data_IF_001552063323
#
_entry.id   IF_001552063323
#
_cell.length_a   1.000
_cell.length_b   1.000
_cell.length_c   1.000
_cell.angle_alpha   90.00
_cell.angle_beta   90.00
_cell.angle_gamma   90.00
#
_symmetry.space_group_name_H-M   'P 1'
#
loop_
_entity.id
_entity.type
_entity.pdbx_description
1 polymer ?
#
# COMPACT_ATOMS: atom_id res chain seq x y z
N UNK A 1 8.44 -29.17 4.84
CA UNK A 1 8.86 -29.82 4.63
C UNK A 1 9.98 -28.42 4.15
N UNK A 2 10.80 -27.82 4.71
CA UNK A 2 12.34 -27.03 4.61
C UNK A 2 12.00 -26.17 3.68
N UNK A 3 11.08 -24.98 3.15
CA UNK A 3 11.76 -23.93 2.48
C UNK A 3 12.27 -22.92 3.71
N UNK A 4 14.11 -23.18 3.26
CA UNK A 4 14.72 -22.33 3.89
C UNK A 4 14.56 -20.28 3.19
N UNK A 5 13.13 -20.23 4.84
CA UNK A 5 13.17 -19.20 4.77
C UNK A 5 14.33 -18.29 4.92
N UNK A 6 14.50 -17.71 3.48
CA UNK A 6 15.87 -16.46 3.56
C UNK A 6 15.83 -15.76 4.46
N UNK A 7 17.06 -15.11 5.00
CA UNK A 7 17.05 -13.94 6.17
C UNK A 7 16.59 -12.99 6.07
N UNK A 8 15.92 -12.04 4.61
CA UNK A 8 14.89 -11.65 4.84
C UNK A 8 13.81 -11.57 5.73
N UNK A 9 13.36 -12.62 6.33
CA UNK A 9 11.75 -13.46 7.13
C UNK A 9 12.30 -12.95 8.47
N UNK A 10 13.08 -12.29 8.97
CA UNK A 10 13.85 -12.33 10.63
C UNK A 10 13.16 -10.83 10.93
N UNK A 11 12.97 -9.74 9.98
CA UNK A 11 12.72 -8.38 10.19
C UNK A 11 11.71 -7.76 10.56
N UNK A 12 10.38 -8.62 10.69
CA UNK A 12 9.16 -8.53 10.71
C UNK A 12 8.03 -8.29 9.50
N UNK A 13 8.91 -9.01 8.21
CA UNK A 13 8.70 -9.07 6.77
C UNK A 13 7.86 -10.27 6.54
N UNK A 14 7.35 -11.02 7.68
CA UNK A 14 6.73 -12.45 6.97
C UNK A 14 5.27 -12.19 7.35
N UNK A 15 4.52 -11.37 5.80
CA UNK A 15 3.14 -12.13 5.57
C UNK A 15 2.67 -13.36 5.54
N UNK A 16 1.45 -13.45 6.50
CA UNK A 16 0.93 -14.72 6.58
C UNK A 16 0.57 -14.96 4.96
N UNK A 17 0.64 -14.43 3.96
CA UNK A 17 -0.39 -14.69 2.36
C UNK A 17 1.08 -13.86 1.47
N UNK A 18 0.94 -14.67 0.66
CA UNK A 18 1.56 -13.90 -0.25
C UNK A 18 0.92 -12.59 -1.31
N UNK A 19 1.03 -12.19 -2.56
CA UNK A 19 0.63 -11.27 -2.46
C UNK A 19 -0.83 -11.47 -3.11
N UNK A 20 -2.25 -10.94 -2.73
CA UNK A 20 -3.73 -11.58 -2.52
C UNK A 20 -4.13 -10.38 -3.68
N UNK A 21 -4.64 -11.11 -4.95
CA UNK A 21 -5.60 -10.58 -6.22
C UNK A 21 -6.65 -10.84 -6.64
N UNK A 22 -7.74 -10.22 -6.68
CA UNK A 22 -9.15 -10.44 -6.68
C UNK A 22 -9.65 -9.14 -8.01
N UNK A 23 -10.49 -10.01 -8.40
CA UNK A 23 -11.28 -9.34 -9.94
C UNK A 23 -12.94 -10.29 -9.82
N UNK A 24 -13.69 -9.74 -9.88
CA UNK A 24 -14.87 -10.15 -10.55
C UNK A 24 -14.91 -10.23 -11.43
N UNK A 25 -15.66 -11.67 -12.07
CA UNK A 25 -15.84 -11.64 -13.38
C UNK A 25 -16.75 -10.90 -14.14
N UNK A 26 -17.13 -10.03 -13.76
CA UNK A 26 -17.94 -8.99 -14.33
C UNK A 26 -17.48 -7.48 -14.62
N UNK A 27 -16.24 -7.61 -14.71
CA UNK A 27 -15.16 -6.22 -14.83
C UNK A 27 -15.87 -5.82 -16.49
N UNK A 28 -17.07 -5.48 -16.81
CA UNK A 28 -17.57 -4.80 -18.04
C UNK A 28 -17.59 -3.02 -17.54
N UNK A 29 -16.32 -2.45 -17.40
CA UNK A 29 -16.59 -1.15 -18.89
C UNK A 29 -15.42 -0.45 -18.78
N UNK A 30 -14.84 -0.29 -19.85
CA UNK A 30 -13.51 0.40 -20.11
C UNK A 30 -14.54 2.04 -20.18
N UNK A 31 -14.77 2.08 -18.77
CA UNK A 31 -14.97 3.53 -18.43
C UNK A 31 -14.24 4.44 -19.04
N UNK A 32 -14.54 5.38 -20.23
CA UNK A 32 -13.89 6.62 -20.98
C UNK A 32 -13.24 7.22 -20.00
N UNK A 33 -12.40 7.79 -19.63
CA UNK A 33 -11.67 8.43 -18.65
C UNK A 33 -12.21 9.62 -18.66
N UNK A 34 -12.86 9.67 -17.36
CA UNK A 34 -14.00 11.01 -16.79
C UNK A 34 -13.20 12.37 -15.78
N UNK A 35 -11.72 11.52 -15.28
CA UNK A 35 -10.94 12.74 -14.62
C UNK A 35 -9.28 12.92 -15.69
N UNK A 36 -8.73 13.55 -15.26
CA UNK A 36 -7.36 13.80 -15.74
C UNK A 36 -6.35 12.78 -15.27
N UNK A 37 -6.96 12.24 -13.64
CA UNK A 37 -6.06 10.83 -13.26
C UNK A 37 -6.66 10.07 -14.22
N UNK A 38 -7.20 9.69 -14.49
CA UNK A 38 -7.67 8.11 -15.27
C UNK A 38 -7.59 8.62 -16.57
N UNK A 39 -7.16 9.51 -16.88
CA UNK A 39 -6.33 9.66 -18.29
C UNK A 39 -5.26 9.04 -18.01
N UNK A 40 -4.56 10.26 -17.49
CA UNK A 40 -3.12 10.08 -16.80
C UNK A 40 -2.85 8.59 -16.75
N UNK A 41 -3.65 7.65 -15.99
CA UNK A 41 -3.51 5.98 -15.22
C UNK A 41 -3.46 5.27 -16.70
N UNK A 42 -4.33 5.64 -17.93
CA UNK A 42 -5.16 4.87 -18.70
C UNK A 42 -3.76 4.78 -19.53
N UNK A 43 -2.99 6.11 -20.50
CA UNK A 43 -1.93 6.20 -20.80
C UNK A 43 -1.02 5.49 -19.85
N UNK A 44 -0.73 5.61 -18.88
CA UNK A 44 0.42 4.58 -18.18
C UNK A 44 0.09 2.94 -18.21
N UNK A 45 -0.86 3.08 -17.63
CA UNK A 45 -1.25 1.23 -18.19
C UNK A 45 -1.06 0.70 -19.34
N UNK A 46 -1.36 1.81 -20.90
CA UNK A 46 -0.88 1.50 -21.96
C UNK A 46 0.72 1.30 -22.53
N UNK A 47 1.29 2.23 -21.84
CA UNK A 47 2.36 2.41 -22.18
C UNK A 47 3.61 0.95 -21.31
N UNK A 48 3.73 0.24 -22.41
CA UNK A 48 4.71 -1.23 -21.48
C UNK A 48 6.07 -0.50 -21.53
N UNK A 49 5.87 0.12 -20.69
CA UNK A 49 7.93 0.68 -20.42
C UNK A 49 8.29 -0.47 -19.47
N UNK A 50 9.59 -1.20 -19.98
CA UNK A 50 10.32 -2.49 -19.68
C UNK A 50 10.82 -1.85 -18.45
N UNK A 51 10.65 -1.43 -17.32
CA UNK A 51 11.23 -0.65 -16.27
C UNK A 51 10.62 -1.56 -15.19
N UNK A 52 10.78 -2.62 -14.38
CA UNK A 52 10.01 -3.15 -12.76
C UNK A 52 11.10 -3.67 -12.41
N UNK A 53 11.19 -3.68 -10.70
CA UNK A 53 12.79 -3.86 -10.29
C UNK A 53 13.14 -4.97 -10.39
N UNK A 54 14.21 -5.18 -10.85
CA UNK A 54 15.15 -6.90 -10.78
C UNK A 54 15.92 -7.24 -10.35
N UNK A 55 16.38 -7.99 -9.09
CA UNK A 55 17.71 -8.74 -8.95
C UNK A 55 18.04 -9.63 -10.44
N UNK A 56 18.68 -9.60 -10.76
CA UNK A 56 18.76 -10.25 -12.12
C UNK A 56 20.00 -11.55 -12.28
N UNK A 57 19.53 -12.57 -10.93
CA UNK A 57 20.08 -13.55 -10.81
C UNK A 57 19.23 -14.71 -10.61
N UNK A 58 18.09 -14.30 -11.02
CA UNK A 58 16.89 -15.45 -11.15
C UNK A 58 15.27 -15.07 -11.98
N UNK A 59 16.02 -15.84 -12.66
CA UNK A 59 14.93 -16.02 -13.55
C UNK A 59 14.93 -15.33 -15.10
N UNK A 60 14.93 -16.12 -16.55
CA UNK A 60 15.20 -16.30 -17.95
C UNK A 60 13.62 -15.87 -18.70
N UNK A 61 12.69 -16.18 -17.93
CA UNK A 61 11.43 -15.64 -18.64
C UNK A 61 10.14 -14.69 -17.71
N UNK A 62 9.68 -13.83 -18.75
CA UNK A 62 8.32 -13.16 -18.22
C UNK A 62 8.29 -11.99 -17.66
N UNK A 63 7.43 -11.50 -17.63
CA UNK A 63 7.54 -9.57 -17.09
C UNK A 63 6.60 -9.78 -16.31
N UNK A 64 6.80 -8.87 -15.27
CA UNK A 64 5.82 -8.14 -14.23
C UNK A 64 4.74 -8.89 -13.85
N UNK A 65 4.62 -9.75 -12.72
CA UNK A 65 3.66 -10.58 -12.30
C UNK A 65 2.17 -9.96 -12.74
N UNK A 66 1.97 -10.73 -13.62
CA UNK A 66 0.15 -11.21 -13.77
C UNK A 66 -0.24 -11.88 -12.79
N UNK A 67 -0.20 -11.86 -11.55
CA UNK A 67 -1.00 -12.84 -10.74
C UNK A 67 -2.07 -13.12 -11.16
N UNK A 68 -2.49 -14.43 -11.23
CA UNK A 68 -3.47 -15.05 -11.56
C UNK A 68 -4.91 -14.66 -10.45
N UNK A 69 -5.79 -13.71 -11.32
CA UNK A 69 -6.68 -13.11 -10.67
C UNK A 69 -7.79 -14.20 -9.50
N UNK A 70 -8.15 -14.37 -8.57
CA UNK A 70 -9.04 -15.50 -8.17
C UNK A 70 -10.58 -15.12 -8.13
N UNK A 71 -11.06 -15.57 -8.81
CA UNK A 71 -12.89 -14.93 -8.90
C UNK A 71 -13.52 -16.14 -8.01
N UNK A 72 -13.37 -16.98 -7.09
CA UNK A 72 -13.86 -18.03 -5.69
C UNK A 72 -14.18 -16.65 -4.71
N UNK A 73 -15.27 -17.53 -4.12
CA UNK A 73 -15.28 -16.98 -3.07
C UNK A 73 -14.33 -16.56 -1.77
N UNK A 74 -13.63 -17.81 -1.65
CA UNK A 74 -12.69 -17.95 -0.79
C UNK A 74 -11.42 -16.73 -1.16
N UNK A 75 -11.26 -16.50 -2.32
CA UNK A 75 -10.12 -15.67 -2.62
C UNK A 75 -10.64 -14.00 -1.91
N UNK A 76 -12.05 -13.67 -2.69
CA UNK A 76 -12.68 -12.73 -2.08
C UNK A 76 -12.67 -12.23 -0.55
N UNK A 77 -12.83 -13.29 0.18
CA UNK A 77 -12.56 -13.42 1.89
C UNK A 77 -11.00 -13.03 2.16
N UNK A 78 -10.40 -13.43 1.47
CA UNK A 78 -8.76 -13.56 1.34
C UNK A 78 -8.40 -12.03 1.20
N UNK A 79 -8.84 -11.47 0.27
CA UNK A 79 -8.97 -10.43 -0.34
C UNK A 79 -9.06 -9.08 0.50
N UNK A 80 -10.66 -9.28 0.95
CA UNK A 80 -10.78 -8.37 1.86
C UNK A 80 -10.57 -8.44 3.62
N UNK A 81 -9.65 -9.88 3.73
CA UNK A 81 -9.17 -9.63 5.29
C UNK A 81 -7.46 -9.39 4.91
N UNK A 82 -6.49 -9.15 4.16
CA UNK A 82 -5.84 -8.37 3.83
C UNK A 82 -5.76 -6.90 2.99
N UNK A 83 -6.68 -6.85 2.72
CA UNK A 83 -7.13 -5.55 2.50
C UNK A 83 -7.20 -4.89 3.75
N UNK A 84 -8.14 -5.21 4.70
CA UNK A 84 -8.00 -4.80 6.34
C UNK A 84 -6.56 -4.52 6.77
N UNK A 85 -6.28 -6.06 6.77
CA UNK A 85 -4.94 -5.81 7.41
C UNK A 85 -3.78 -4.65 7.20
N UNK A 86 -3.45 -4.98 5.74
CA UNK A 86 -3.08 -3.75 5.47
C UNK A 86 -3.37 -2.55 5.61
N UNK A 87 -4.12 -1.86 5.27
CA UNK A 87 -4.71 -0.71 5.04
C UNK A 87 -4.85 -0.22 6.69
N UNK A 88 -5.57 -0.76 7.82
CA UNK A 88 -5.40 -0.35 8.65
C UNK A 88 -4.03 -0.89 10.10
N UNK A 89 -3.53 -1.76 9.06
CA UNK A 89 -1.96 -1.23 9.99
C UNK A 89 -1.90 -2.45 10.63
N UNK A 90 -2.50 -3.90 10.89
CA UNK A 90 -2.96 -4.72 11.59
C UNK A 90 -3.96 -4.41 12.87
N UNK A 91 -4.42 -3.10 12.92
CA UNK A 91 -5.71 -3.20 14.27
C UNK A 91 -6.63 -3.97 13.91
N UNK A 92 -7.14 -4.60 14.78
CA UNK A 92 -8.71 -5.27 15.12
C UNK A 92 -9.70 -4.08 14.38
N UNK A 93 -10.58 -5.04 13.82
CA UNK A 93 -11.34 -3.90 12.94
C UNK A 93 -12.89 -4.75 14.03
N UNK A 94 -14.09 -4.38 14.16
CA UNK A 94 -14.98 -4.80 15.14
C UNK A 94 -15.97 -4.78 13.96
N UNK A 95 -17.36 -5.71 14.38
CA UNK A 95 -18.10 -6.41 13.07
C UNK A 95 -18.38 -4.71 12.77
N UNK A 96 -19.43 -3.63 13.48
CA UNK A 96 -19.65 -2.91 13.36
C UNK A 96 -18.99 -1.00 12.40
N UNK A 97 -17.65 -1.71 12.32
CA UNK A 97 -16.40 -0.52 12.07
C UNK A 97 -16.27 -1.11 10.41
N UNK A 98 -16.74 -2.58 10.25
CA UNK A 98 -16.66 -3.01 9.19
C UNK A 98 -17.56 -2.31 7.40
N UNK A 99 -16.72 -1.94 6.49
CA UNK A 99 -17.61 -0.87 5.41
C UNK A 99 -18.11 -1.79 4.69
N UNK A 100 -19.29 -2.28 5.06
CA UNK A 100 -20.26 -3.89 4.81
C UNK A 100 -20.72 -3.36 3.01
N UNK A 101 -21.25 -2.10 2.84
CA UNK A 101 -21.23 -1.18 1.93
C UNK A 101 -20.35 -1.64 0.54
N UNK A 102 -18.94 -1.46 0.71
CA UNK A 102 -17.86 -1.60 -0.11
C UNK A 102 -17.44 -2.82 -0.53
N UNK A 103 -17.42 -3.88 0.78
CA UNK A 103 -17.39 -5.19 0.18
C UNK A 103 -18.61 -5.32 -0.58
N UNK A 104 -19.57 -5.03 -0.50
CA UNK A 104 -20.41 -6.10 -1.73
C UNK A 104 -20.30 -5.71 -3.11
N UNK A 105 -20.06 -4.05 -2.78
CA UNK A 105 -19.57 -3.62 -4.00
C UNK A 105 -18.31 -4.24 -4.89
N UNK A 106 -17.71 -4.50 -4.16
CA UNK A 106 -16.44 -5.69 -4.80
C UNK A 106 -16.80 -6.63 -4.88
N UNK A 107 -17.64 -7.28 -3.95
CA UNK A 107 -18.47 -8.79 -4.74
C UNK A 107 -18.99 -8.65 -6.09
N UNK A 108 -19.86 -7.35 -5.87
CA UNK A 108 -20.56 -7.31 -7.61
C UNK A 108 -19.95 -7.14 -8.60
N UNK A 109 -18.86 -6.74 -8.41
CA UNK A 109 -17.93 -5.89 -9.37
C UNK A 109 -17.68 -4.80 -10.09
N UNK A 110 -18.46 -3.78 -8.87
CA UNK A 110 -18.60 -2.36 -9.64
C UNK A 110 -17.11 -1.77 -8.88
N UNK A 111 -16.64 -2.22 -8.08
CA UNK A 111 -15.45 -1.55 -7.80
C UNK A 111 -14.23 -2.82 -8.35
N UNK A 112 -13.27 -1.81 -8.16
CA UNK A 112 -11.61 -2.80 -8.22
C UNK A 112 -11.22 -2.49 -7.19
N UNK A 113 -10.20 -3.45 -7.05
CA UNK A 113 -9.16 -3.72 -5.53
C UNK A 113 -8.51 -2.46 -5.02
N UNK A 114 -8.20 -1.87 -5.99
CA UNK A 114 -7.71 -0.35 -6.06
C UNK A 114 -9.17 0.74 -5.62
N UNK A 115 -9.73 0.94 -6.00
CA UNK A 115 -11.25 1.83 -5.51
C UNK A 115 -11.73 1.04 -3.76
N UNK A 116 -11.35 0.02 -3.96
CA UNK A 116 -12.01 -0.50 -2.72
C UNK A 116 -11.46 0.10 -1.93
N UNK A 117 -9.71 -0.50 -1.73
CA UNK A 117 -8.90 0.24 -0.64
C UNK A 117 -8.94 1.74 -0.53
N UNK A 118 -9.17 2.75 -1.67
CA UNK A 118 -9.56 4.11 -1.80
C UNK A 118 -10.67 4.07 -1.17
N UNK A 119 -11.77 3.47 -0.52
CA UNK A 119 -12.92 3.65 0.00
C UNK A 119 -12.31 3.21 1.67
N UNK A 120 -11.55 2.84 1.48
CA UNK A 120 -11.08 2.05 3.14
C UNK A 120 -10.31 3.26 3.77
N UNK A 121 -9.54 3.42 3.29
CA UNK A 121 -8.90 4.60 3.27
C UNK A 121 -9.49 5.94 3.87
N UNK A 122 -10.63 6.45 2.83
CA UNK A 122 -11.39 7.62 3.34
C UNK A 122 -12.52 7.03 3.87
N UNK A 123 -12.69 5.89 4.77
CA UNK A 123 -13.75 5.77 5.63
C UNK A 123 -13.18 6.58 7.21
N UNK A 124 -14.50 6.75 7.86
CA UNK A 124 -14.24 7.29 9.29
C UNK A 124 -13.61 6.57 9.91
N UNK A 125 -13.59 5.17 10.02
CA UNK A 125 -12.35 4.61 11.13
C UNK A 125 -11.09 4.82 10.68
N UNK A 126 -11.00 4.82 9.39
CA UNK A 126 -9.35 5.32 9.15
C UNK A 126 -9.19 6.76 9.96
N UNK A 127 -9.72 7.32 9.22
CA UNK A 127 -9.91 8.84 9.51
C UNK A 127 -9.35 9.26 11.14
N UNK A 128 -10.21 8.63 12.16
CA UNK A 128 -10.03 8.82 13.25
C UNK A 128 -8.77 8.25 13.73
N UNK A 129 -8.47 7.24 13.35
CA UNK A 129 -6.90 6.99 13.97
C UNK A 129 -5.71 6.85 13.56
N UNK A 130 -5.92 7.33 12.07
CA UNK A 130 -4.59 7.70 11.59
C UNK A 130 -4.65 9.07 10.67
N UNK A 131 -5.54 9.76 10.78
CA UNK A 131 -5.45 11.53 10.61
C UNK A 131 -5.59 12.36 11.81
N UNK A 132 -7.06 11.98 12.44
CA UNK A 132 -7.18 13.07 13.68
C UNK A 132 -6.69 13.05 15.09
N UNK A 133 -6.05 11.62 15.55
CA UNK A 133 -5.52 10.93 16.61
C UNK A 133 -3.75 10.94 16.65
N UNK A 134 -3.16 11.71 15.14
CA UNK A 134 -2.13 11.46 15.01
C UNK A 134 -1.09 12.57 14.39
N UNK A 135 0.14 13.17 14.39
CA UNK A 135 0.66 14.78 14.24
C UNK A 135 0.97 14.29 12.54
N UNK A 136 0.65 15.38 11.87
CA UNK A 136 0.54 15.36 9.89
C UNK A 136 1.67 14.72 9.78
N UNK A 137 2.87 14.84 10.23
CA UNK A 137 3.74 13.68 9.66
C UNK A 137 3.95 12.54 9.64
N UNK A 138 3.28 12.19 11.24
CA UNK A 138 2.42 10.93 11.15
C UNK A 138 1.58 10.12 10.22
N UNK A 139 0.64 10.93 10.32
CA UNK A 139 -0.67 10.49 9.41
C UNK A 139 -0.05 10.34 7.87
N UNK A 140 0.57 11.39 7.10
CA UNK A 140 1.60 11.16 6.20
C UNK A 140 2.25 9.66 5.98
N UNK A 141 3.35 9.82 6.67
CA UNK A 141 4.12 8.29 7.10
C UNK A 141 3.07 7.37 7.01
N UNK A 142 1.84 7.38 7.69
CA UNK A 142 1.40 5.91 7.21
C UNK A 142 0.45 5.83 6.19
N UNK A 143 -0.37 6.76 5.87
CA UNK A 143 -0.66 7.29 4.08
C UNK A 143 0.19 6.02 3.05
N UNK A 144 1.43 6.44 3.37
CA UNK A 144 2.73 5.80 2.32
C UNK A 144 2.66 4.01 2.77
N UNK A 145 2.75 3.92 4.51
CA UNK A 145 2.79 2.97 4.24
C UNK A 145 1.78 1.50 4.11
N UNK A 146 0.46 2.40 3.76
CA UNK A 146 -0.60 1.38 3.52
C UNK A 146 -0.98 1.66 2.52
N UNK A 147 -1.03 2.51 1.79
CA UNK A 147 -1.26 2.48 0.22
C UNK A 147 -0.11 2.13 -0.54
N UNK A 148 0.98 2.57 -0.58
CA UNK A 148 1.92 1.77 -1.36
C UNK A 148 3.28 1.21 -1.32
N UNK A 149 2.54 0.59 0.30
CA UNK A 149 3.91 -0.37 0.66
C UNK A 149 5.18 0.24 1.06
N UNK A 150 5.62 1.56 1.12
CA UNK A 150 6.54 1.56 1.11
C UNK A 150 6.44 3.19 1.99
N UNK A 151 8.29 3.29 2.52
CA UNK A 151 7.93 4.71 3.48
C UNK A 151 8.00 5.82 2.58
N UNK A 152 8.00 7.34 2.67
CA UNK A 152 8.45 8.46 1.94
C UNK A 152 10.31 8.48 2.01
N UNK A 153 10.40 9.01 0.79
CA UNK A 153 11.90 8.85 -0.22
C UNK A 153 12.48 9.82 0.21
N UNK A 154 11.93 10.90 0.47
CA UNK A 154 12.53 12.61 0.44
C UNK A 154 11.56 13.19 1.63
N UNK A 155 12.01 13.90 2.12
CA UNK A 155 11.19 15.49 2.61
C UNK A 155 10.28 16.02 2.31
N UNK A 156 10.91 15.89 0.60
CA UNK A 156 10.41 16.99 -0.28
C UNK A 156 8.76 15.94 -0.65
N UNK A 157 8.68 15.18 -0.33
CA UNK A 157 7.43 14.18 -0.35
C UNK A 157 6.23 14.31 0.85
N UNK A 158 7.18 14.29 1.46
CA UNK A 158 6.47 14.44 2.99
C UNK A 158 5.98 15.94 3.21
N UNK A 159 6.57 17.23 2.31
CA UNK A 159 6.31 18.24 2.35
C UNK A 159 4.84 18.67 1.18
N UNK A 160 5.31 18.17 -0.09
CA UNK A 160 4.24 18.15 -1.10
C UNK A 160 2.94 17.72 -0.37
N UNK A 161 3.00 16.22 -0.04
CA UNK A 161 1.84 15.60 0.73
C UNK A 161 1.19 17.09 1.70
N UNK A 162 2.31 17.63 2.70
CA UNK A 162 1.00 18.02 3.62
C UNK A 162 0.88 19.35 3.02
N UNK A 163 1.59 20.21 2.07
CA UNK A 163 0.94 20.76 1.05
C UNK A 163 -0.27 21.42 0.27
N UNK A 164 -0.79 19.90 0.32
CA UNK A 164 -1.57 19.18 -0.89
C UNK A 164 -2.89 19.03 0.48
N UNK A 165 -2.17 18.59 1.27
CA UNK A 165 -3.16 18.35 2.55
C UNK A 165 -4.03 20.13 3.21
N UNK A 166 -3.37 20.83 3.01
CA UNK A 166 -3.50 21.98 3.92
C UNK A 166 -4.83 22.51 2.29
N UNK A 167 -4.41 22.34 1.13
CA UNK A 167 -5.23 23.25 0.43
C UNK A 167 -6.13 22.26 -0.13
N UNK A 168 -6.69 20.92 -0.47
CA UNK A 168 -7.51 20.37 -0.99
C UNK A 168 -7.90 19.44 0.26
N UNK A 169 -7.57 19.00 1.28
CA UNK A 169 -7.96 18.25 2.76
C UNK A 169 -7.39 16.57 2.11
N UNK A 170 -7.58 15.86 3.38
CA UNK A 170 -7.00 14.74 3.62
C UNK A 170 -7.51 14.06 2.42
N UNK A 171 -8.84 13.81 1.79
CA UNK A 171 -9.28 12.92 0.89
C UNK A 171 -8.29 13.01 -0.81
N UNK A 172 -7.81 13.81 -0.92
CA UNK A 172 -7.00 14.54 -1.95
C UNK A 172 -5.75 14.46 -1.62
N UNK A 173 -5.15 13.56 -0.92
CA UNK A 173 -4.03 13.59 -0.74
C UNK A 173 -4.04 11.64 -0.73
N UNK A 174 -5.00 11.15 -0.49
CA UNK A 174 -5.36 9.80 -0.73
C UNK A 174 -5.54 8.93 -2.09
N UNK A 175 -6.12 9.90 -2.54
CA UNK A 175 -6.18 10.35 -4.47
C UNK A 175 -5.23 9.84 -5.01
N UNK A 176 -4.18 11.66 -5.02
CA UNK A 176 -3.18 11.38 -5.36
C UNK A 176 -2.05 10.09 -5.19
N UNK A 177 -1.82 9.93 -3.88
CA UNK A 177 -1.44 8.55 -3.57
C UNK A 177 -1.65 6.82 -4.59
N UNK A 178 -3.08 7.02 -4.52
CA UNK A 178 -3.90 5.74 -5.50
C UNK A 178 -3.82 6.30 -6.97
N UNK A 179 -3.50 7.57 -7.43
CA UNK A 179 -3.68 7.56 -9.23
C UNK A 179 -2.29 7.80 -9.34
N UNK A 180 -1.29 7.84 -8.53
CA UNK A 180 -0.50 8.19 -8.91
C UNK A 180 0.50 6.67 -10.18
N UNK A 181 1.45 6.97 -11.26
CA UNK A 181 1.82 6.25 -11.58
C UNK A 181 2.48 4.95 -10.88
N UNK A 182 3.26 5.15 -9.84
CA UNK A 182 3.93 4.11 -9.00
C UNK A 182 2.47 2.75 -8.70
N UNK A 183 1.33 3.60 -7.95
CA UNK A 183 0.93 2.63 -7.67
C UNK A 183 -0.27 1.77 -8.51
N UNK A 184 0.04 2.39 -10.00
CA UNK A 184 -0.54 1.49 -11.33
C UNK A 184 0.49 0.43 -11.91
N UNK A 185 1.94 0.90 -11.64
CA UNK A 185 2.86 -0.05 -12.28
C UNK A 185 2.93 -1.49 -11.07
N UNK A 186 3.17 -0.97 -9.77
CA UNK A 186 3.38 -2.24 -8.95
C UNK A 186 1.92 -3.01 -8.81
N UNK A 187 0.89 -2.30 -8.54
CA UNK A 187 -0.07 -2.93 -7.85
C UNK A 187 -1.13 -3.60 -9.11
N UNK A 188 -1.28 -2.02 -9.97
CA UNK A 188 -2.41 -2.28 -10.95
C UNK A 188 -3.96 -1.74 -10.19
N UNK A 189 -4.92 -2.68 -10.84
CA UNK A 189 -6.34 -2.53 -10.47
C UNK A 189 -6.86 -3.32 -9.39
N UNK A 190 -6.14 -4.61 -9.34
CA UNK A 190 -6.78 -5.98 -8.92
C UNK A 190 -5.88 -6.77 -7.74
N UNK A 191 -4.57 -6.00 -7.64
CA UNK A 191 -4.04 -6.64 -6.19
C UNK A 191 -3.73 -5.39 -5.19
N UNK A 192 -3.79 -6.31 -3.89
CA UNK A 192 -3.97 -5.78 -2.61
C UNK A 192 -2.70 -4.74 -2.25
N UNK A 193 -2.38 -3.99 -2.00
CA UNK A 193 -1.06 -3.11 -1.67
C UNK A 193 -0.38 -4.06 -0.66
N UNK A 194 0.80 -4.49 -0.75
CA UNK A 194 1.82 -4.78 0.33
C UNK A 194 2.70 -4.52 0.48
N UNK A 195 3.78 -4.67 1.29
CA UNK A 195 4.85 -3.99 1.97
C UNK A 195 5.97 -4.37 1.10
N UNK A 196 6.75 -3.61 0.18
CA UNK A 196 7.66 -3.99 -0.51
C UNK A 196 8.95 -3.45 -0.50
N UNK A 197 9.30 -2.59 0.26
CA UNK A 197 10.09 -1.77 0.63
C UNK A 197 11.26 -2.48 1.66
N UNK A 198 11.31 -3.66 1.63
CA UNK A 198 12.14 -4.76 2.76
C UNK A 198 13.38 -5.45 1.15
N UNK A 199 12.60 -4.45 0.22
CA UNK A 199 13.69 -5.39 -1.04
C UNK A 199 14.67 -4.43 -1.82
N UNK A 200 15.42 -4.47 -2.19
CA UNK A 200 16.19 -3.19 -2.83
C UNK A 200 15.44 -3.05 -4.37
N UNK A 201 14.08 -2.17 -4.70
CA UNK A 201 14.05 -2.24 -5.89
C UNK A 201 15.11 -1.16 -6.76
N UNK A 202 15.37 -1.76 -7.61
CA UNK A 202 16.37 -0.40 -8.82
C UNK A 202 15.78 0.62 -8.51
N UNK A 203 16.33 1.28 -8.24
CA UNK A 203 16.52 3.09 -8.44
C UNK A 203 15.84 3.77 -6.95
N UNK A 204 16.00 2.94 -6.00
CA UNK A 204 15.32 3.30 -4.73
C UNK A 204 16.43 2.76 -3.73
N UNK A 205 16.34 3.76 -2.75
CA UNK A 205 17.38 3.95 -1.87
C UNK A 205 17.30 3.14 -0.86
N UNK A 206 19.00 2.39 -0.64
CA UNK A 206 18.83 1.65 0.77
C UNK A 206 18.07 2.15 1.76
N UNK A 207 17.77 3.38 2.02
CA UNK A 207 17.47 3.91 2.96
C UNK A 207 15.99 3.70 3.63
N UNK A 208 15.14 3.08 2.27
CA UNK A 208 13.73 3.25 2.57
C UNK A 208 13.75 1.31 3.22
N UNK A 209 14.81 0.41 3.08
CA UNK A 209 14.59 -0.22 4.06
C UNK A 209 15.14 -0.39 5.32
N UNK A 210 15.92 0.48 5.76
CA UNK A 210 16.30 0.87 6.92
C UNK A 210 14.80 1.43 7.62
N UNK A 211 13.97 2.33 6.71
CA UNK A 211 12.93 3.10 7.38
C UNK A 211 11.32 2.21 7.10
N UNK A 212 11.49 1.45 6.53
CA UNK A 212 10.43 0.08 6.63
C UNK A 212 10.39 -0.71 7.96
N UNK A 213 11.94 -0.89 8.13
CA UNK A 213 11.75 -1.87 9.06
C UNK A 213 11.64 -0.87 10.38
N UNK A 214 11.93 0.25 10.60
CA UNK A 214 11.23 1.12 11.74
C UNK A 214 9.69 1.08 11.97
N UNK A 215 9.73 1.27 10.58
CA UNK A 215 8.28 1.41 10.56
C UNK A 215 7.60 -0.19 10.98
N UNK A 216 7.85 -0.82 10.60
CA UNK A 216 7.30 -2.58 10.74
C UNK A 216 8.33 -3.60 11.44
N UNK A 217 8.14 -3.80 12.77
CA UNK A 217 9.00 -4.35 13.24
C UNK A 217 8.42 -5.94 13.00
N UNK A 218 7.83 -5.94 13.56
CA UNK A 218 7.17 -7.33 14.08
C UNK A 218 5.56 -7.86 13.09
N UNK A 219 4.80 -9.13 13.08
CA UNK A 219 3.73 -9.51 12.70
C UNK A 219 2.99 -8.75 13.70
N UNK A 220 2.72 -8.86 14.74
CA UNK A 220 1.64 -8.93 16.03
C UNK A 220 1.23 -7.39 16.31
N UNK A 221 2.29 -6.99 15.67
CA UNK A 221 2.33 -5.03 15.96
C UNK A 221 1.12 -4.74 15.27
N UNK A 222 0.82 -3.82 16.02
CA UNK A 222 -0.61 -2.54 15.33
C UNK A 222 0.50 -1.34 15.06
N UNK A 223 -0.27 -0.28 14.13
CA UNK A 223 0.34 1.34 13.83
C UNK A 223 0.15 1.67 14.96
N UNK A 224 -0.94 1.80 15.64
CA UNK A 224 -2.02 2.61 16.74
C UNK A 224 -0.83 2.12 18.06
N UNK A 225 -0.36 1.07 17.86
CA UNK A 225 0.73 0.57 18.88
C UNK A 225 1.74 1.26 19.01
N UNK A 226 1.99 1.88 18.13
CA UNK A 226 3.36 2.74 17.96
C UNK A 226 3.73 4.27 18.32
N UNK A 227 2.54 4.59 18.60
CA UNK A 227 2.35 6.11 18.76
C UNK A 227 2.04 7.09 17.78
N UNK A 228 1.83 8.07 18.30
CA UNK A 228 1.35 9.60 17.90
C UNK A 228 2.09 10.13 16.75
N UNK A 229 3.16 9.97 17.40
CA UNK A 229 4.68 11.20 16.37
C UNK A 229 5.08 10.38 15.32
N UNK A 230 5.90 11.01 14.39
CA UNK A 230 6.41 10.78 13.48
C UNK A 230 7.34 9.60 13.75
N UNK A 231 7.91 8.73 13.08
CA UNK A 231 9.60 7.95 13.31
C UNK A 231 10.32 8.57 12.55
N UNK A 232 9.67 8.97 11.16
CA UNK A 232 10.50 9.15 10.37
C UNK A 232 11.39 10.71 9.92
N UNK A 233 10.45 11.21 10.81
CA UNK A 233 10.55 13.09 10.48
C UNK A 233 12.06 13.71 10.37
N UNK A 234 12.54 12.85 11.94
CA UNK A 234 13.78 12.91 12.23
C UNK A 234 15.01 12.79 11.35
N UNK A 235 14.71 11.51 10.72
CA UNK A 235 15.83 10.72 9.69
C UNK A 235 15.70 11.13 8.32
N UNK A 236 14.84 11.76 7.60
CA UNK A 236 13.94 12.30 6.63
C UNK A 236 14.70 13.93 6.73
N UNK A 237 14.44 14.51 7.81
CA UNK A 237 15.47 15.95 8.00
C UNK A 237 16.78 16.02 8.14
N UNK A 238 17.31 15.30 8.96
CA UNK A 238 18.46 14.59 8.57
C UNK A 238 19.31 13.73 7.96
N UNK A 239 18.99 12.83 7.05
CA UNK A 239 19.74 12.16 6.44
C UNK A 239 20.26 10.91 7.20
N UNK A 240 20.17 10.76 8.81
CA UNK A 240 20.80 9.77 9.03
C UNK A 240 20.52 8.40 8.96
N UNK A 241 21.08 7.24 9.03
CA UNK A 241 20.40 6.25 9.26
C UNK A 241 19.65 5.69 10.71
N UNK A 242 18.63 5.59 10.73
CA UNK A 242 17.74 4.73 11.69
C UNK A 242 18.72 3.39 12.08
N UNK A 243 18.61 2.93 13.75
CA UNK A 243 19.04 1.57 13.94
C UNK A 243 17.73 0.83 13.74
N UNK A 244 18.26 -0.44 12.94
CA UNK A 244 16.85 -1.83 12.57
C UNK A 244 16.99 -2.37 14.60
N UNK A 245 15.71 -1.98 14.93
CA UNK A 245 15.96 -3.54 15.88
C UNK A 245 14.78 -4.19 15.56
N UNK A 246 15.44 -5.62 15.80
CA UNK A 246 15.06 -6.99 15.67
C UNK A 246 14.22 -7.13 16.96
N UNK A 247 12.84 -7.98 16.17
CA UNK A 247 11.86 -8.03 17.84
C UNK A 247 12.36 -9.14 18.08
#
# INVERSE_FOLDING_TARGET
MNASLSPKFRFGAESKTGPVSFAASHAKSATTALTNADFLRSSCSGMSLPFGPRDHSECPHRVTSRLLVGTDSDSFEQVIDAAYRQVFGNCHVMEQERASALEAQLKDGRLCVRDFVRGLVKSDFYRSRFYESVSPSRGIELAFKHVLGRTPLSQNEVSGCIEKQASEGFEAVIDSLVDSPEYTVVFGADTVPYVRAFTSAAGMSMMNFVRIAAMEQNFASSDVSKGTDSILQKNLASGSALTIHVP
#
